data_IF_301814419927
#
_entry.id   IF_301814419927
#
_cell.length_a   1.000
_cell.length_b   1.000
_cell.length_c   1.000
_cell.angle_alpha   90.00
_cell.angle_beta   90.00
_cell.angle_gamma   90.00
#
_symmetry.space_group_name_H-M   'P 1'
#
loop_
_entity.id
_entity.type
_entity.pdbx_description
1 polymer ?
#
# COMPACT_ATOMS: atom_id res chain seq x y z
N UNK A 1 0.39 -34.58 55.19
CA UNK A 1 1.28 -34.82 54.09
C UNK A 1 0.10 -34.44 52.68
N UNK A 2 0.21 -33.39 52.56
CA UNK A 2 -0.33 -32.97 51.22
C UNK A 2 0.56 -32.51 49.97
N UNK A 3 0.23 -33.23 48.87
CA UNK A 3 1.52 -32.82 47.92
C UNK A 3 0.85 -32.32 46.67
N UNK A 4 1.55 -30.85 46.76
CA UNK A 4 1.30 -29.80 45.84
C UNK A 4 1.35 -30.80 44.54
N UNK A 5 0.47 -30.72 43.58
CA UNK A 5 0.44 -30.67 42.12
C UNK A 5 1.26 -29.59 41.78
N UNK A 6 1.93 -29.14 40.83
CA UNK A 6 2.92 -28.20 40.08
C UNK A 6 1.65 -27.78 39.41
N UNK A 7 0.69 -26.83 39.30
CA UNK A 7 -0.07 -26.34 37.76
C UNK A 7 0.94 -25.02 38.14
N UNK A 8 1.81 -25.49 37.22
CA UNK A 8 2.93 -24.19 36.46
C UNK A 8 1.93 -23.35 35.28
N UNK A 9 1.00 -22.51 35.27
CA UNK A 9 0.78 -22.11 34.28
C UNK A 9 1.14 -21.94 33.00
N UNK A 10 1.28 -22.03 31.90
CA UNK A 10 2.68 -22.16 30.67
C UNK A 10 3.15 -20.57 30.65
N UNK A 11 4.65 -20.89 30.35
CA UNK A 11 5.65 -19.45 30.00
C UNK A 11 5.03 -18.86 29.30
N UNK A 12 4.99 -17.64 29.58
CA UNK A 12 4.56 -16.52 28.53
C UNK A 12 4.75 -17.05 27.31
N UNK A 13 6.21 -17.46 26.69
CA UNK A 13 6.76 -17.82 25.87
C UNK A 13 5.84 -18.75 24.94
N UNK A 14 5.33 -19.83 25.33
CA UNK A 14 5.29 -20.87 25.41
C UNK A 14 3.22 -20.91 24.11
N UNK A 15 3.22 -19.60 24.57
CA UNK A 15 1.65 -19.05 23.95
C UNK A 15 2.33 -18.10 22.86
N UNK A 16 3.51 -18.12 22.61
CA UNK A 16 3.67 -17.07 21.25
C UNK A 16 4.10 -18.24 20.16
N UNK A 17 4.29 -19.32 20.44
CA UNK A 17 5.23 -20.53 19.09
C UNK A 17 4.26 -21.01 18.50
N UNK A 18 3.41 -21.14 18.87
CA UNK A 18 2.11 -21.63 18.63
C UNK A 18 0.96 -20.19 17.50
N UNK A 19 1.36 -19.09 17.59
CA UNK A 19 1.08 -17.97 16.85
C UNK A 19 1.67 -17.55 15.46
N UNK A 20 3.07 -18.10 15.26
CA UNK A 20 3.96 -17.63 13.84
C UNK A 20 3.32 -18.93 12.92
N UNK A 21 1.82 -18.57 12.56
CA UNK A 21 1.79 -19.25 11.35
C UNK A 21 2.08 -18.47 10.27
N UNK A 22 2.65 -19.24 9.31
CA UNK A 22 3.41 -18.70 8.10
C UNK A 22 2.26 -17.51 7.50
N UNK A 23 1.99 -16.40 7.66
CA UNK A 23 1.92 -15.16 6.60
C UNK A 23 1.10 -14.47 7.93
N UNK A 24 1.80 -13.41 8.70
CA UNK A 24 0.93 -12.01 9.09
C UNK A 24 1.44 -11.26 7.95
N UNK A 25 2.06 -11.41 6.84
CA UNK A 25 2.50 -10.11 6.18
C UNK A 25 1.90 -10.79 4.73
N UNK A 26 0.70 -9.74 4.51
CA UNK A 26 0.28 -10.03 3.29
C UNK A 26 1.29 -10.07 2.20
N UNK A 27 1.79 -10.64 1.29
CA UNK A 27 2.60 -10.96 0.18
C UNK A 27 1.87 -10.48 -1.40
N UNK A 28 2.84 -9.92 -2.48
CA UNK A 28 2.08 -9.90 -3.38
C UNK A 28 2.28 -11.41 -4.28
N UNK A 29 0.82 -11.85 -5.25
CA UNK A 29 1.24 -12.85 -5.53
C UNK A 29 2.05 -13.28 -6.81
N UNK A 30 2.68 -14.04 -7.31
CA UNK A 30 3.65 -14.08 -8.40
C UNK A 30 3.18 -14.05 -9.68
N UNK A 31 2.18 -14.07 -9.63
CA UNK A 31 1.34 -13.67 -11.09
C UNK A 31 0.71 -12.08 -10.97
N UNK A 32 1.11 -11.48 -9.85
CA UNK A 32 0.91 -9.76 -9.88
C UNK A 32 2.22 -9.01 -9.87
N UNK A 33 3.43 -9.57 -9.21
CA UNK A 33 4.76 -9.40 -9.11
C UNK A 33 5.31 -9.17 -10.72
N UNK A 34 5.08 -9.93 -11.77
CA UNK A 34 5.26 -9.33 -13.35
C UNK A 34 5.06 -8.25 -13.54
N UNK A 35 4.15 -7.71 -12.93
CA UNK A 35 3.71 -6.42 -13.65
C UNK A 35 4.28 -5.26 -13.05
N UNK A 36 4.77 -5.45 -11.93
CA UNK A 36 5.76 -4.55 -10.96
C UNK A 36 6.86 -3.77 -12.38
N UNK A 37 7.23 -4.29 -12.84
CA UNK A 37 8.36 -3.94 -13.84
C UNK A 37 7.74 -3.45 -15.30
N UNK A 38 6.93 -3.41 -15.49
CA UNK A 38 6.03 -3.26 -16.30
C UNK A 38 5.95 -1.66 -16.66
N UNK A 39 5.98 -0.78 -18.03
CA UNK A 39 5.50 0.45 -18.01
C UNK A 39 4.43 1.04 -17.61
N UNK A 40 4.18 2.18 -17.22
CA UNK A 40 3.12 3.02 -16.43
C UNK A 40 2.43 3.51 -18.17
N UNK A 41 0.81 2.42 -17.56
CA UNK A 41 -0.14 3.47 -18.55
C UNK A 41 -0.96 4.27 -18.22
N UNK A 42 -1.18 5.23 -19.27
CA UNK A 42 -2.07 6.30 -18.83
C UNK A 42 -3.37 5.84 -18.28
N UNK A 43 -4.47 4.67 -18.48
CA UNK A 43 -5.28 4.54 -17.91
C UNK A 43 -4.90 4.13 -16.18
N UNK A 44 -3.62 3.22 -15.93
CA UNK A 44 -3.46 3.23 -14.53
C UNK A 44 -3.21 4.40 -13.76
N UNK A 45 -2.61 5.07 -13.96
CA UNK A 45 -2.67 6.82 -13.78
C UNK A 45 -3.97 7.51 -13.41
N UNK A 46 -5.06 7.25 -13.90
CA UNK A 46 -5.75 7.53 -13.86
C UNK A 46 -7.31 7.16 -13.23
N UNK A 47 -6.83 5.66 -13.25
CA UNK A 47 -7.52 4.79 -11.97
C UNK A 47 -7.11 4.93 -10.63
N UNK A 48 -5.81 4.82 -11.14
CA UNK A 48 -4.85 5.30 -9.65
C UNK A 48 -5.69 6.76 -9.20
N UNK A 49 -5.64 7.91 -9.74
CA UNK A 49 -6.00 9.06 -9.23
C UNK A 49 -7.26 8.95 -8.80
N UNK A 50 -8.41 7.89 -9.50
CA UNK A 50 -10.18 7.81 -8.98
C UNK A 50 -9.83 7.15 -7.87
N UNK A 51 -9.51 6.28 -7.79
CA UNK A 51 -9.32 4.99 -6.27
C UNK A 51 -8.61 6.24 -4.93
N UNK A 52 -8.18 7.03 -5.07
CA UNK A 52 -8.41 8.11 -4.36
C UNK A 52 -9.22 9.36 -3.28
N UNK A 53 -9.39 9.13 -2.26
CA UNK A 53 -10.48 10.36 -2.09
C UNK A 53 -10.59 11.56 -1.67
N UNK A 54 -11.34 11.92 -2.87
CA UNK A 54 -11.35 13.19 -3.46
C UNK A 54 -10.90 14.44 -2.47
N UNK A 55 -11.27 14.25 -0.85
CA UNK A 55 -11.08 15.27 0.31
C UNK A 55 -9.48 14.38 0.86
N UNK A 56 -8.78 13.93 0.19
CA UNK A 56 -7.35 13.31 0.74
C UNK A 56 -6.94 15.21 1.32
N UNK A 57 -6.07 15.24 2.23
CA UNK A 57 -5.70 16.64 2.47
C UNK A 57 -4.29 16.82 1.51
N UNK A 58 -4.25 17.97 1.23
CA UNK A 58 -3.49 18.67 0.32
C UNK A 58 -1.92 17.91 0.29
N UNK A 59 -1.45 18.39 -0.79
CA UNK A 59 0.30 17.65 -1.49
C UNK A 59 0.99 19.47 -0.93
N UNK A 60 2.40 19.75 -1.22
CA UNK A 60 2.90 20.67 -1.52
C UNK A 60 2.44 21.86 -2.30
N UNK A 61 1.68 21.37 -3.25
CA UNK A 61 1.26 22.26 -4.47
C UNK A 61 -0.34 22.73 -3.64
N UNK A 62 -0.81 21.88 -2.24
CA UNK A 62 -1.75 22.69 -2.27
C UNK A 62 -3.07 22.21 -2.48
N UNK A 63 -3.19 21.51 -3.55
CA UNK A 63 -4.42 20.80 -4.61
C UNK A 63 -4.79 19.21 -4.04
N UNK A 64 -6.08 19.29 -3.66
CA UNK A 64 -6.53 17.66 -3.04
C UNK A 64 -6.87 16.68 -4.48
N UNK A 65 -7.16 15.51 -3.83
CA UNK A 65 -7.06 14.79 -4.82
C UNK A 65 -8.25 15.22 -6.12
N UNK A 66 -9.78 15.84 -5.74
CA UNK A 66 -11.06 16.03 -6.04
C UNK A 66 -10.55 17.27 -6.89
N UNK A 67 -9.29 18.28 -7.08
CA UNK A 67 -9.26 18.93 -7.76
C UNK A 67 -8.82 18.28 -9.42
N UNK A 68 -7.87 17.80 -9.42
CA UNK A 68 -7.43 16.36 -10.75
C UNK A 68 -8.05 15.65 -11.21
N UNK A 69 -9.52 15.12 -10.15
CA UNK A 69 -10.44 14.68 -10.77
C UNK A 69 -11.27 15.27 -11.55
N UNK A 70 -11.81 16.77 -11.36
CA UNK A 70 -13.27 17.64 -11.50
C UNK A 70 -11.86 18.07 -13.27
N UNK A 71 -10.72 18.62 -13.27
CA UNK A 71 -9.67 18.91 -13.94
C UNK A 71 -8.93 17.62 -14.98
N UNK A 72 -9.46 16.46 -14.74
CA UNK A 72 -8.57 15.60 -15.32
C UNK A 72 -8.73 15.98 -16.77
N UNK A 73 -9.36 16.21 -17.60
CA UNK A 73 -9.33 16.96 -19.12
C UNK A 73 -8.35 17.84 -19.39
N UNK A 74 -7.78 18.77 -18.31
CA UNK A 74 -6.62 19.67 -18.74
C UNK A 74 -5.67 19.15 -18.26
N UNK A 75 -5.38 18.16 -16.98
CA UNK A 75 -3.81 18.04 -16.07
C UNK A 75 -3.61 16.86 -16.92
N UNK A 76 -4.75 15.71 -17.48
CA UNK A 76 -4.28 14.57 -17.73
C UNK A 76 -2.83 14.46 -18.12
N UNK A 77 -2.10 14.99 -19.15
CA UNK A 77 -1.06 14.38 -19.91
C UNK A 77 0.22 14.57 -19.12
N UNK A 78 -0.02 16.36 -18.36
CA UNK A 78 1.44 16.56 -17.38
C UNK A 78 1.32 15.50 -16.35
N UNK A 79 0.09 14.92 -15.54
CA UNK A 79 -0.22 13.94 -14.88
C UNK A 79 0.34 12.86 -15.12
N UNK A 80 0.36 12.36 -16.40
CA UNK A 80 1.02 11.27 -16.70
C UNK A 80 2.43 11.17 -16.93
N UNK A 81 3.19 12.58 -17.44
CA UNK A 81 4.60 12.91 -17.21
C UNK A 81 5.04 12.68 -16.25
N UNK A 82 4.67 13.60 -14.96
CA UNK A 82 5.20 13.77 -13.71
C UNK A 82 4.96 12.32 -13.15
N UNK A 83 4.15 11.82 -13.45
CA UNK A 83 4.20 9.97 -12.78
C UNK A 83 5.51 9.26 -13.43
N UNK A 84 4.93 9.16 -14.81
CA UNK A 84 6.41 8.37 -15.59
C UNK A 84 7.99 8.71 -14.95
N UNK A 85 7.85 10.49 -15.16
CA UNK A 85 9.54 10.52 -14.42
C UNK A 85 9.42 10.25 -13.35
N UNK A 86 8.71 10.51 -12.36
CA UNK A 86 9.10 9.75 -11.36
C UNK A 86 9.46 8.28 -10.72
N UNK A 87 8.74 7.47 -11.67
CA UNK A 87 9.30 5.97 -11.72
C UNK A 87 10.26 6.04 -12.24
N UNK A 88 10.37 6.91 -13.52
CA UNK A 88 12.30 6.57 -14.30
C UNK A 88 13.11 7.38 -13.64
N UNK A 89 13.03 8.62 -12.91
CA UNK A 89 14.36 9.15 -12.36
C UNK A 89 14.30 9.39 -11.14
N UNK A 90 13.17 8.47 -10.41
CA UNK A 90 13.07 8.75 -8.64
C UNK A 90 13.15 10.52 -8.17
N UNK A 91 12.24 11.07 -9.16
CA UNK A 91 12.60 12.97 -8.37
C UNK A 91 11.06 13.28 -8.73
N UNK A 92 9.80 14.12 -7.77
CA UNK A 92 9.38 14.90 -8.49
C UNK A 92 9.31 16.48 -8.30
#
# INVERSE_FOLDING_TARGET
MLNRTNGGSPLRSELYEGYLSESICPKIPITEAVNLGKEISVDEVYKALHQMKPWKAPGVDGFHAGFFHQFLGTTKDALFEIVTNAFEVGVL
#
